data_IF_087837630778
#
_entry.id   IF_087837630778
#
_cell.length_a   1.000
_cell.length_b   1.000
_cell.length_c   1.000
_cell.angle_alpha   90.00
_cell.angle_beta   90.00
_cell.angle_gamma   90.00
#
_symmetry.space_group_name_H-M   'P 1'
#
loop_
_entity.id
_entity.type
_entity.pdbx_description
1 polymer ?
#
# COMPACT_ATOMS: atom_id res chain seq x y z
N UNK A 1 -6.19 9.86 2.96
CA UNK A 1 -7.88 9.48 3.54
C UNK A 1 -8.07 10.05 5.32
N UNK A 2 -9.53 10.47 5.77
CA UNK A 2 -9.13 10.65 7.15
C UNK A 2 -9.02 9.13 7.92
N UNK A 3 -8.60 8.01 7.06
CA UNK A 3 -8.44 6.98 8.12
C UNK A 3 -7.18 6.24 8.36
N UNK A 4 -7.38 5.74 9.44
CA UNK A 4 -6.06 4.86 9.81
C UNK A 4 -5.94 3.47 8.30
N UNK A 5 -4.83 3.08 8.09
CA UNK A 5 -4.98 1.69 6.93
C UNK A 5 -3.15 1.55 7.26
N UNK A 6 -3.70 -0.45 7.29
CA UNK A 6 -2.73 -1.11 7.50
C UNK A 6 -2.71 -1.91 6.08
N UNK A 7 -1.60 -1.41 5.69
CA UNK A 7 -1.24 -1.94 4.34
C UNK A 7 -0.11 -2.88 4.34
N UNK A 8 -0.31 -4.25 4.00
CA UNK A 8 0.12 -4.95 3.76
C UNK A 8 0.62 -5.69 2.26
N UNK A 9 0.46 -4.92 1.47
CA UNK A 9 1.36 -4.77 0.40
C UNK A 9 1.07 -3.97 -1.24
N UNK A 10 1.71 -4.01 -2.22
CA UNK A 10 1.58 -3.18 -3.51
C UNK A 10 1.54 -3.93 -4.68
N UNK A 11 0.47 -3.92 -5.53
CA UNK A 11 0.60 -4.38 -6.94
C UNK A 11 0.83 -3.19 -7.40
N UNK A 12 1.73 -3.79 -9.16
CA UNK A 12 1.81 -3.40 -10.06
C UNK A 12 0.47 -3.94 -11.14
N UNK A 13 0.27 -3.93 -12.10
CA UNK A 13 -0.96 -4.49 -12.90
C UNK A 13 -0.99 -5.72 -12.51
N UNK A 14 -1.77 -6.45 -11.09
CA UNK A 14 -1.74 -7.34 -10.64
C UNK A 14 -1.02 -8.43 -9.93
N UNK A 15 0.85 -7.77 -10.57
CA UNK A 15 1.76 -8.86 -9.70
C UNK A 15 2.08 -8.41 -8.20
N UNK A 16 2.88 -8.24 -7.21
CA UNK A 16 2.97 -8.22 -5.95
C UNK A 16 4.75 -7.28 -6.54
N UNK A 17 4.85 -6.31 -5.85
CA UNK A 17 5.95 -5.19 -5.93
C UNK A 17 6.78 -5.65 -4.29
N UNK A 18 7.83 -6.34 -4.67
CA UNK A 18 9.04 -6.17 -3.74
C UNK A 18 9.23 -4.90 -3.20
N UNK A 19 8.67 -4.12 -1.84
CA UNK A 19 9.43 -3.45 -0.98
C UNK A 19 10.22 -3.77 -0.38
N UNK A 20 11.38 -2.82 0.02
CA UNK A 20 12.46 -3.36 1.30
C UNK A 20 11.41 -3.02 2.53
N UNK A 21 12.12 -3.65 3.63
CA UNK A 21 11.40 -3.94 4.84
C UNK A 21 11.13 -2.22 5.21
N UNK A 22 12.03 -1.36 4.98
CA UNK A 22 11.76 0.21 5.99
C UNK A 22 10.16 0.50 5.39
N UNK A 23 10.42 0.12 4.17
CA UNK A 23 9.18 0.79 3.38
C UNK A 23 7.81 0.08 4.13
N UNK A 24 8.04 -1.45 3.57
CA UNK A 24 7.39 -2.33 4.45
C UNK A 24 6.98 -1.65 5.85
N UNK A 25 7.77 -1.25 6.63
CA UNK A 25 7.52 -0.98 7.60
C UNK A 25 7.06 0.35 7.98
N UNK A 26 7.04 1.40 7.37
CA UNK A 26 6.57 2.76 7.41
C UNK A 26 4.99 2.35 6.67
N UNK A 27 4.55 1.35 5.84
CA UNK A 27 2.87 1.51 5.14
C UNK A 27 2.22 0.75 6.41
N UNK A 28 2.70 -0.09 6.70
CA UNK A 28 2.14 -1.21 7.72
C UNK A 28 1.34 -0.35 8.60
N UNK A 29 1.57 0.82 8.79
CA UNK A 29 0.36 2.18 9.75
C UNK A 29 0.28 3.42 8.84
N UNK A 30 -0.28 3.40 7.77
CA UNK A 30 -0.48 4.78 7.39
C UNK A 30 -1.37 5.84 8.26
N UNK A 31 -1.11 6.62 8.36
CA UNK A 31 -1.41 7.67 9.53
C UNK A 31 -2.72 8.84 8.10
N UNK A 32 -3.98 8.96 8.93
CA UNK A 32 -4.86 10.06 7.71
C UNK A 32 -3.95 11.02 7.69
N UNK A 33 -4.36 11.22 6.09
CA UNK A 33 -3.52 12.36 5.26
C UNK A 33 -2.20 12.56 5.27
N UNK A 34 -1.62 11.12 5.29
CA UNK A 34 0.33 10.74 5.43
C UNK A 34 0.49 10.56 4.19
N UNK A 35 1.78 10.34 3.71
CA UNK A 35 2.41 9.85 2.79
C UNK A 35 3.82 9.11 3.06
N UNK A 36 4.52 8.05 2.20
CA UNK A 36 5.13 7.15 2.36
C UNK A 36 5.72 7.03 1.09
N UNK A 37 7.37 7.53 0.97
CA UNK A 37 7.97 7.30 -0.26
C UNK A 37 8.24 5.90 -0.61
N UNK A 38 8.10 5.52 -1.34
CA UNK A 38 8.64 4.36 -1.88
C UNK A 38 9.80 4.08 -2.86
N UNK A 39 10.12 4.98 -2.49
CA UNK A 39 11.64 5.27 -3.09
C UNK A 39 12.19 4.87 -4.67
N UNK A 40 13.09 4.71 -5.20
CA UNK A 40 13.50 4.60 -6.71
C UNK A 40 12.45 3.34 -7.24
N UNK A 41 11.13 3.18 -7.57
CA UNK A 41 10.28 2.39 -7.68
C UNK A 41 9.11 3.23 -9.09
N UNK A 42 9.49 2.11 -10.66
CA UNK A 42 8.58 2.90 -11.19
C UNK A 42 7.34 2.11 -11.26
N UNK A 43 6.08 2.92 -10.41
CA UNK A 43 5.21 2.66 -10.96
C UNK A 43 4.31 2.48 -12.49
N UNK A 44 4.43 1.95 -13.56
CA UNK A 44 3.86 2.53 -14.45
C UNK A 44 2.92 1.38 -14.73
N UNK A 45 1.65 1.65 -14.68
CA UNK A 45 0.51 0.87 -15.19
C UNK A 45 -0.69 1.32 -14.18
N UNK A 46 -1.06 0.18 -13.75
CA UNK A 46 -2.57 0.07 -12.29
C UNK A 46 -1.76 -0.66 -11.10
N UNK A 47 -2.16 0.78 -9.90
CA UNK A 47 -1.17 0.37 -8.66
C UNK A 47 -3.20 0.17 -8.08
N UNK A 48 -2.40 -1.00 -7.25
CA UNK A 48 -3.06 -1.45 -6.36
C UNK A 48 -2.74 -1.87 -5.18
N UNK A 49 -3.71 -1.40 -4.11
CA UNK A 49 -3.02 -0.92 -2.63
C UNK A 49 -3.78 -2.22 -1.96
N UNK A 50 -2.89 -3.36 -1.38
CA UNK A 50 -3.42 -4.53 -0.08
C UNK A 50 -3.62 -3.98 1.30
N UNK A 51 -4.98 -3.92 1.24
CA UNK A 51 -4.82 -3.46 3.17
C UNK A 51 -5.68 -3.98 4.15
N UNK A 52 -5.25 -3.81 5.63
CA UNK A 52 -6.70 -5.08 6.54
C UNK A 52 -7.95 -4.14 6.59
N UNK A 53 -8.98 -4.80 6.29
CA UNK A 53 -10.22 -3.71 6.44
C UNK A 53 -10.81 -3.83 7.87
N UNK A 54 -11.90 -2.89 8.24
CA UNK A 54 -12.46 -2.95 9.56
C UNK A 54 -12.63 -4.18 10.65
N UNK A 55 -12.87 -5.84 9.50
CA UNK A 55 -13.32 -6.95 9.74
C UNK A 55 -12.25 -7.70 10.12
N UNK A 56 -11.04 -7.56 9.89
CA UNK A 56 -9.65 -8.31 10.30
C UNK A 56 -8.99 -8.88 8.59
N UNK A 57 -10.11 -8.81 7.35
CA UNK A 57 -9.73 -8.87 5.97
C UNK A 57 -9.36 -8.44 5.03
N UNK A 58 -8.68 -9.00 4.09
CA UNK A 58 -7.51 -8.33 3.27
C UNK A 58 -8.77 -7.97 1.84
N UNK A 59 -8.33 -6.26 1.92
CA UNK A 59 -8.93 -6.19 0.40
C UNK A 59 -7.88 -5.25 0.10
N UNK A 60 -8.17 -5.27 -1.57
CA UNK A 60 -7.66 -4.37 -2.52
C UNK A 60 -7.97 -2.92 -2.70
N UNK A 61 -7.16 -2.03 -2.92
CA UNK A 61 -7.70 -0.72 -3.34
C UNK A 61 -7.11 -0.36 -4.23
N UNK A 62 -7.54 -0.34 -6.03
CA UNK A 62 -7.13 0.47 -6.85
C UNK A 62 -7.16 1.93 -7.23
N UNK A 63 -5.91 2.26 -6.99
CA UNK A 63 -5.43 3.90 -6.97
C UNK A 63 -5.58 4.86 -8.45
N UNK A 64 -4.72 4.14 -9.55
CA UNK A 64 -4.88 4.24 -10.42
C UNK A 64 -4.36 3.21 -11.74
#
# INVERSE_FOLDING_TARGET
>A
TPYYFAVTGVKLNGQPVRLNDRVMNEIAQLAPKSEVALGKLSLNGTVTVQAVNDWGGTQDYTLK
#
